data_IF_683280537465
#
_entry.id   IF_683280537465
#
_cell.length_a   1.000
_cell.length_b   1.000
_cell.length_c   1.000
_cell.angle_alpha   90.00
_cell.angle_beta   90.00
_cell.angle_gamma   90.00
#
_symmetry.space_group_name_H-M   'P 1'
#
loop_
_entity.id
_entity.type
_entity.pdbx_description
1 polymer ?
#
# COMPACT_ATOMS: atom_id res chain seq x y z
N UNK A 1 1.00 -78.68 31.57
CA UNK A 1 0.55 -77.53 32.92
C UNK A 1 2.29 -78.05 33.66
N UNK A 2 2.94 -77.30 34.81
CA UNK A 2 1.70 -76.13 35.13
C UNK A 2 1.86 -74.56 35.53
N UNK A 3 0.84 -74.02 35.63
CA UNK A 3 0.84 -72.98 36.95
C UNK A 3 1.14 -71.77 36.97
N UNK A 4 0.84 -70.49 37.05
CA UNK A 4 1.12 -69.63 36.92
C UNK A 4 1.39 -68.64 38.24
N UNK A 5 1.40 -67.54 38.86
CA UNK A 5 0.71 -66.57 38.82
C UNK A 5 0.75 -64.75 38.19
N UNK A 6 -0.29 -64.32 38.03
CA UNK A 6 -0.16 -62.86 37.84
C UNK A 6 0.99 -61.85 38.62
N UNK A 7 0.46 -60.48 37.81
CA UNK A 7 1.26 -59.09 38.04
C UNK A 7 2.40 -58.99 36.94
N UNK A 8 2.61 -57.75 36.46
CA UNK A 8 2.02 -56.23 36.97
C UNK A 8 1.89 -55.81 35.33
N UNK A 9 1.28 -54.45 35.33
CA UNK A 9 0.90 -53.47 34.09
C UNK A 9 2.58 -52.89 33.69
N UNK A 10 2.24 -52.10 33.09
CA UNK A 10 2.90 -51.29 32.19
C UNK A 10 3.81 -51.34 30.66
N UNK A 11 2.54 -50.13 30.06
CA UNK A 11 3.24 -49.27 28.91
C UNK A 11 4.41 -50.28 27.76
N UNK A 12 3.60 -50.89 27.13
CA UNK A 12 4.50 -51.10 25.64
C UNK A 12 3.59 -50.02 24.56
N UNK A 13 2.94 -49.03 23.86
CA UNK A 13 2.34 -48.37 23.10
C UNK A 13 2.81 -47.20 23.35
N UNK A 14 4.05 -46.40 23.62
CA UNK A 14 4.30 -45.13 23.36
C UNK A 14 5.54 -44.63 22.84
N UNK A 15 5.40 -44.84 21.54
CA UNK A 15 7.06 -44.58 20.49
C UNK A 15 6.66 -44.13 19.16
N UNK A 16 5.39 -44.73 18.83
CA UNK A 16 4.43 -44.08 17.15
C UNK A 16 3.36 -43.06 17.30
N UNK A 17 3.18 -41.77 18.57
CA UNK A 17 1.92 -41.08 18.60
C UNK A 17 2.67 -39.80 18.93
N UNK A 18 3.96 -39.47 18.90
CA UNK A 18 4.56 -38.29 19.60
C UNK A 18 5.39 -37.30 18.45
N UNK A 19 5.15 -37.26 17.01
CA UNK A 19 5.49 -37.00 16.02
C UNK A 19 4.09 -36.03 15.57
N UNK A 20 3.40 -36.40 15.91
CA UNK A 20 1.83 -35.90 15.01
C UNK A 20 0.92 -34.92 15.92
N UNK A 21 1.38 -34.98 17.43
CA UNK A 21 1.08 -33.93 18.02
C UNK A 21 1.69 -32.77 18.62
N UNK A 22 2.70 -32.73 18.31
CA UNK A 22 3.33 -31.15 18.76
C UNK A 22 3.38 -30.85 17.52
N UNK A 23 2.33 -30.22 16.39
CA UNK A 23 2.59 -29.81 15.41
C UNK A 23 0.80 -29.05 15.16
N UNK A 24 0.07 -29.35 16.40
CA UNK A 24 -1.12 -28.83 16.45
C UNK A 24 -1.55 -27.98 17.73
N UNK A 25 -0.66 -27.34 18.52
CA UNK A 25 -1.14 -26.68 19.58
C UNK A 25 -0.17 -25.35 19.96
N UNK A 26 -0.50 -24.48 18.58
CA UNK A 26 0.51 -23.43 18.42
C UNK A 26 -0.72 -22.49 17.41
N UNK A 27 -1.88 -23.04 17.34
CA UNK A 27 -2.55 -22.28 16.02
C UNK A 27 -4.04 -21.44 16.89
N UNK A 28 -4.19 -21.83 18.40
CA UNK A 28 -5.28 -21.36 18.63
C UNK A 28 -5.57 -20.67 20.15
N UNK A 29 -4.40 -19.73 19.70
CA UNK A 29 -4.47 -18.32 20.83
C UNK A 29 -4.96 -17.39 20.67
N UNK A 30 -5.05 -16.83 18.88
CA UNK A 30 -5.16 -15.64 18.45
C UNK A 30 -6.77 -15.15 18.22
N UNK A 31 -7.62 -16.21 18.39
CA UNK A 31 -9.28 -16.21 17.68
C UNK A 31 -9.84 -15.40 18.79
N UNK A 32 -9.53 -14.80 20.08
CA UNK A 32 -10.39 -14.74 20.80
C UNK A 32 -10.69 -12.88 20.69
N UNK A 33 -10.20 -12.32 19.64
CA UNK A 33 -10.25 -10.65 19.83
C UNK A 33 -10.46 -9.97 18.18
N UNK A 34 -11.29 -10.97 17.71
CA UNK A 34 -12.01 -10.87 16.10
C UNK A 34 -13.08 -9.40 16.33
N UNK A 35 -12.92 -8.22 16.00
CA UNK A 35 -14.02 -7.78 15.76
C UNK A 35 -15.13 -7.58 15.06
N UNK A 36 -16.54 -8.02 15.50
CA UNK A 36 -18.17 -8.25 14.87
C UNK A 36 -17.97 -8.21 13.15
N UNK A 37 -17.95 -8.87 12.22
CA UNK A 37 -18.46 -8.89 11.15
C UNK A 37 -17.92 -8.09 9.92
N UNK A 38 -17.55 -8.04 9.07
CA UNK A 38 -17.27 -8.14 7.50
C UNK A 38 -18.02 -9.16 6.72
N UNK A 39 -18.88 -9.39 6.60
CA UNK A 39 -19.42 -10.54 5.46
C UNK A 39 -18.71 -10.08 3.97
N UNK A 40 -17.33 -11.50 4.33
CA UNK A 40 -16.75 -11.66 3.52
C UNK A 40 -17.69 -12.48 2.40
N UNK A 41 -18.32 -11.72 1.01
CA UNK A 41 -19.11 -12.92 0.12
C UNK A 41 -17.83 -13.46 -0.31
N UNK A 42 -17.07 -14.47 0.49
CA UNK A 42 -16.51 -15.49 0.00
C UNK A 42 -17.84 -16.55 -1.02
N UNK A 43 -17.46 -16.70 -2.22
CA UNK A 43 -17.55 -17.40 -2.88
C UNK A 43 -17.36 -17.11 -4.63
N UNK A 44 -16.84 -16.55 -5.31
CA UNK A 44 -16.18 -16.94 -6.52
C UNK A 44 -15.72 -15.39 -6.91
N UNK A 45 -15.25 -14.80 -5.65
CA UNK A 45 -14.35 -13.40 -6.01
C UNK A 45 -12.72 -14.00 -5.70
N UNK A 46 -12.48 -14.68 -5.00
CA UNK A 46 -11.06 -15.21 -4.78
C UNK A 46 -9.99 -15.83 -5.71
N UNK A 47 -10.49 -15.49 -6.92
CA UNK A 47 -10.09 -16.10 -8.43
C UNK A 47 -9.78 -14.90 -8.57
N UNK A 48 -10.21 -13.59 -8.62
CA UNK A 48 -10.08 -12.17 -9.63
C UNK A 48 -9.22 -11.74 -9.13
N UNK A 49 -9.25 -11.61 -8.01
CA UNK A 49 -8.04 -10.45 -7.05
C UNK A 49 -8.47 -9.28 -7.13
N UNK A 50 -10.19 -9.25 -6.55
CA UNK A 50 -11.01 -7.80 -6.08
C UNK A 50 -11.35 -8.11 -4.93
N UNK A 51 -11.00 -7.10 -3.63
CA UNK A 51 -12.01 -7.05 -3.03
C UNK A 51 -13.28 -5.69 -2.43
N UNK A 52 -14.54 -6.58 -2.36
CA UNK A 52 -15.53 -5.36 -2.17
C UNK A 52 -15.45 -4.62 -0.78
N UNK A 53 -15.76 -3.03 -1.07
CA UNK A 53 -15.76 -2.83 0.49
C UNK A 53 -16.45 -1.15 -0.15
N UNK A 54 -16.89 -0.86 0.51
CA UNK A 54 -17.82 0.57 1.09
C UNK A 54 -16.93 1.62 1.47
N UNK A 55 -16.15 2.52 0.39
CA UNK A 55 -15.29 3.15 0.51
C UNK A 55 -15.79 4.65 0.32
N UNK A 56 -15.29 5.64 1.17
CA UNK A 56 -15.30 7.18 0.60
C UNK A 56 -13.87 7.40 -0.27
N UNK A 57 -13.92 7.70 -1.40
CA UNK A 57 -12.70 8.08 -2.45
C UNK A 57 -12.71 10.31 -2.69
N UNK A 58 -11.48 9.92 -2.41
CA UNK A 58 -10.66 11.63 -2.64
C UNK A 58 -10.20 11.28 -4.19
N UNK A 59 -10.81 10.99 -5.78
CA UNK A 59 -10.75 10.70 -6.61
C UNK A 59 -11.05 11.69 -7.70
N UNK A 60 -10.45 12.59 -8.22
CA UNK A 60 -10.64 13.41 -9.46
C UNK A 60 -11.62 12.66 -10.49
N UNK A 61 -12.52 12.79 -11.41
CA UNK A 61 -13.31 12.28 -12.44
C UNK A 61 -12.15 12.22 -13.67
N UNK A 62 -11.30 12.41 -13.77
CA UNK A 62 -10.37 12.16 -14.80
C UNK A 62 -9.58 11.01 -14.35
N UNK A 63 -9.77 10.25 -13.13
CA UNK A 63 -9.20 9.21 -12.83
C UNK A 63 -10.45 7.82 -12.39
N UNK A 64 -11.54 8.56 -13.31
CA UNK A 64 -12.49 7.81 -13.29
C UNK A 64 -12.82 7.33 -14.91
N UNK A 65 -11.96 6.21 -15.71
CA UNK A 65 -12.63 6.33 -16.78
C UNK A 65 -13.69 5.18 -16.95
N UNK A 66 -15.01 5.51 -17.77
CA UNK A 66 -15.80 4.69 -17.83
C UNK A 66 -16.13 4.41 -18.80
N UNK A 67 -16.63 3.05 -19.07
CA UNK A 67 -16.58 2.19 -20.01
C UNK A 67 -18.38 1.15 -20.24
N UNK A 68 -18.79 0.99 -21.32
CA UNK A 68 -19.78 -0.35 -21.34
C UNK A 68 -19.63 -1.43 -20.81
N UNK A 69 -20.57 -1.98 -19.92
CA UNK A 69 -20.15 -3.25 -19.32
C UNK A 69 -20.72 -4.08 -20.64
N UNK A 70 -18.93 -5.49 -20.75
CA UNK A 70 -19.78 -5.72 -22.16
C UNK A 70 -20.64 -6.85 -21.98
N UNK A 71 -22.08 -6.93 -23.14
CA UNK A 71 -23.02 -7.26 -23.06
C UNK A 71 -24.22 -7.20 -22.47
N UNK A 72 -25.59 -7.91 -23.17
CA UNK A 72 -26.76 -7.31 -22.04
C UNK A 72 -26.75 -8.10 -20.51
N UNK A 73 -26.22 -7.95 -19.87
CA UNK A 73 -25.74 -9.32 -18.96
C UNK A 73 -26.56 -8.42 -17.94
N UNK A 74 -27.31 -9.58 -16.68
CA UNK A 74 -27.35 -9.33 -15.34
C UNK A 74 -26.41 -8.36 -14.37
N UNK A 75 -26.45 -7.79 -13.69
CA UNK A 75 -25.12 -7.26 -12.81
C UNK A 75 -24.13 -8.01 -12.44
N UNK A 76 -24.49 -9.32 -12.72
CA UNK A 76 -23.30 -10.59 -12.10
C UNK A 76 -22.26 -10.46 -13.51
N UNK A 77 -22.72 -10.56 -14.47
CA UNK A 77 -21.91 -10.62 -15.82
C UNK A 77 -20.94 -9.29 -15.90
N UNK A 78 -21.56 -7.97 -15.98
CA UNK A 78 -21.32 -6.96 -15.70
C UNK A 78 -20.10 -7.03 -14.77
N UNK A 79 -20.08 -6.98 -13.38
CA UNK A 79 -18.91 -6.85 -12.48
C UNK A 79 -17.92 -8.20 -12.91
N UNK A 80 -17.98 -9.32 -13.41
CA UNK A 80 -17.25 -10.59 -14.15
C UNK A 80 -16.50 -9.63 -15.06
N UNK A 81 -17.05 -8.52 -15.97
CA UNK A 81 -15.96 -8.64 -17.31
C UNK A 81 -15.56 -6.87 -17.17
N UNK A 82 -15.92 -6.21 -15.98
CA UNK A 82 -15.06 -4.99 -15.10
C UNK A 82 -14.06 -5.73 -14.39
N UNK A 83 -14.21 -6.50 -13.65
CA UNK A 83 -12.64 -7.32 -12.82
C UNK A 83 -11.84 -7.89 -13.85
N UNK A 84 -12.01 -8.34 -15.24
CA UNK A 84 -11.44 -8.54 -16.24
C UNK A 84 -10.68 -7.55 -16.95
N UNK A 85 -11.50 -6.94 -17.39
CA UNK A 85 -10.88 -5.79 -17.70
C UNK A 85 -9.92 -4.79 -16.74
N UNK A 86 -10.14 -4.64 -15.64
CA UNK A 86 -9.11 -3.59 -15.13
C UNK A 86 -8.01 -4.81 -14.65
N UNK A 87 -7.81 -5.76 -14.31
CA UNK A 87 -7.15 -7.25 -14.14
C UNK A 87 -5.93 -6.62 -15.19
N UNK A 88 -6.44 -7.14 -16.42
CA UNK A 88 -5.47 -6.60 -17.90
C UNK A 88 -4.51 -4.85 -17.88
N UNK A 89 -5.15 -4.27 -17.34
CA UNK A 89 -4.81 -2.94 -17.00
C UNK A 89 -3.75 -2.57 -15.89
N UNK A 90 -2.73 -2.04 -16.17
CA UNK A 90 -1.49 -1.90 -15.26
C UNK A 90 -1.83 -0.92 -14.20
N UNK A 91 -2.22 0.47 -14.54
CA UNK A 91 -3.08 1.23 -13.47
C UNK A 91 -4.30 1.33 -12.97
N UNK A 92 -4.97 0.39 -13.12
CA UNK A 92 -6.58 0.21 -12.71
C UNK A 92 -6.24 -0.46 -11.38
N UNK A 93 -6.65 0.31 -10.31
CA UNK A 93 -6.67 -0.11 -8.73
C UNK A 93 -8.33 -0.67 -8.29
N UNK A 94 -9.17 -1.21 -8.98
CA UNK A 94 -10.97 -0.88 -8.76
C UNK A 94 -11.45 -0.49 -9.86
N UNK A 95 -12.93 -1.19 -9.37
CA UNK A 95 -13.83 -0.02 -10.30
C UNK A 95 -15.11 0.14 -9.69
N UNK A 96 -16.54 0.02 -9.88
CA UNK A 96 -17.52 0.18 -9.57
C UNK A 96 -18.41 0.30 -10.93
N UNK A 97 -19.67 -0.82 -10.82
CA UNK A 97 -20.88 -0.57 -11.86
C UNK A 97 -21.27 0.84 -11.46
N UNK A 98 -21.98 1.03 -12.85
CA UNK A 98 -23.08 2.74 -12.46
C UNK A 98 -24.20 2.36 -13.86
N UNK A 99 -24.82 3.27 -13.96
CA UNK A 99 -25.99 3.35 -15.06
C UNK A 99 -25.60 4.53 -15.35
N UNK A 100 -25.46 4.18 -16.87
CA UNK A 100 -25.27 5.69 -17.62
C UNK A 100 -26.80 5.29 -18.94
N UNK A 101 -27.63 6.02 -18.63
CA UNK A 101 -28.69 6.08 -19.85
C UNK A 101 -27.97 7.07 -21.28
N UNK A 102 -27.98 6.42 -22.73
CA UNK A 102 -29.01 5.37 -22.84
C UNK A 102 -27.62 3.82 -23.23
N UNK A 103 -26.71 3.92 -22.56
CA UNK A 103 -25.71 2.69 -22.42
C UNK A 103 -25.96 1.68 -21.51
N UNK A 104 -27.07 1.93 -20.43
CA UNK A 104 -27.17 0.74 -19.51
C UNK A 104 -25.87 0.43 -18.69
N UNK A 105 -25.56 -0.40 -18.40
CA UNK A 105 -24.64 -0.48 -17.04
C UNK A 105 -23.12 -0.39 -17.31
N UNK A 106 -22.18 0.40 -16.88
CA UNK A 106 -21.08 1.06 -17.17
C UNK A 106 -20.42 0.50 -15.93
N UNK A 107 -18.64 0.23 -16.70
CA UNK A 107 -18.17 0.05 -15.84
C UNK A 107 -17.18 1.12 -15.43
N UNK A 108 -16.69 1.69 -14.57
CA UNK A 108 -16.32 3.12 -13.98
C UNK A 108 -14.88 2.56 -13.17
N UNK A 109 -14.08 2.62 -14.33
CA UNK A 109 -11.90 1.74 -13.55
C UNK A 109 -11.82 3.26 -12.82
N UNK A 110 -11.01 3.08 -11.43
CA UNK A 110 -10.07 3.86 -11.29
C UNK A 110 -8.40 3.51 -11.86
N UNK A 111 -8.72 4.65 -12.13
CA UNK A 111 -6.75 4.43 -13.06
C UNK A 111 -5.92 5.55 -12.63
N UNK A 112 -4.93 5.04 -11.98
CA UNK A 112 -4.07 5.86 -10.95
C UNK A 112 -2.45 5.09 -10.42
N UNK A 113 -1.89 5.67 -10.46
CA UNK A 113 -0.28 4.93 -10.05
C UNK A 113 0.35 5.80 -9.07
N UNK A 114 1.66 5.75 -8.44
CA UNK A 114 2.27 6.69 -7.65
C UNK A 114 2.90 8.09 -8.24
N UNK A 115 2.54 8.39 -9.82
CA UNK A 115 2.64 9.42 -10.57
C UNK A 115 1.28 10.59 -10.42
N UNK A 116 0.78 10.33 -9.98
CA UNK A 116 -0.73 10.47 -9.84
C UNK A 116 -1.04 11.83 -8.38
N UNK A 117 -0.64 12.83 -8.45
CA UNK A 117 -0.21 13.81 -7.48
C UNK A 117 -1.44 14.58 -6.81
N UNK A 118 -1.97 15.09 -8.36
CA UNK A 118 -3.57 15.20 -7.44
C UNK A 118 -4.74 14.57 -6.98
N UNK A 119 -3.84 13.68 -6.87
CA UNK A 119 -4.04 12.48 -5.79
C UNK A 119 -4.15 13.23 -4.20
N UNK A 120 -3.79 14.24 -3.45
CA UNK A 120 -3.54 14.41 -2.52
C UNK A 120 -4.34 15.73 -1.68
N UNK A 121 -4.82 16.43 -2.74
CA UNK A 121 -5.51 18.06 -2.46
C UNK A 121 -7.15 17.59 -2.92
N UNK A 122 -7.84 16.29 -2.64
CA UNK A 122 -9.53 16.74 -3.33
C UNK A 122 -10.36 16.08 -1.31
N UNK A 123 -11.50 16.90 -1.99
CA UNK A 123 -12.68 16.77 -1.26
C UNK A 123 -13.13 15.34 -1.25
N UNK A 124 -13.17 14.48 -0.36
CA UNK A 124 -13.67 13.60 -0.29
C UNK A 124 -15.66 13.20 -0.36
N UNK A 125 -15.78 13.09 -1.77
CA UNK A 125 -17.15 13.97 -2.11
C UNK A 125 -18.23 12.61 -2.35
N UNK A 126 -17.97 11.24 -2.05
CA UNK A 126 -18.84 10.16 -2.32
C UNK A 126 -18.30 8.55 -1.30
N UNK A 127 -19.47 8.51 -1.23
CA UNK A 127 -19.89 6.76 -0.19
C UNK A 127 -20.46 6.06 -1.00
N UNK A 128 -19.45 5.05 -1.75
CA UNK A 128 -20.25 4.30 -2.70
C UNK A 128 -19.15 2.68 -2.37
N UNK A 129 -19.91 1.90 -3.12
CA UNK A 129 -19.46 0.07 -3.26
C UNK A 129 -18.52 0.13 -4.39
N UNK A 130 -17.22 -0.22 -3.60
CA UNK A 130 -16.25 0.05 -4.78
C UNK A 130 -15.10 -1.67 -4.97
N UNK A 131 -14.94 -2.35 -6.17
CA UNK A 131 -13.95 -3.57 -5.62
C UNK A 131 -12.69 -3.32 -6.21
N UNK A 132 -12.46 -3.04 -4.97
CA UNK A 132 -10.60 -2.59 -4.85
C UNK A 132 -9.79 -3.70 -5.62
N UNK A 133 -9.02 -3.85 -5.98
CA UNK A 133 -7.72 -4.48 -6.73
C UNK A 133 -6.84 -4.91 -5.51
N UNK A 134 -7.02 -6.13 -4.98
CA UNK A 134 -7.12 -6.75 -3.59
C UNK A 134 -5.61 -8.28 -4.08
N UNK A 135 -4.44 -7.62 -3.17
CA UNK A 135 -3.63 -8.76 -3.36
C UNK A 135 -3.41 -8.87 -1.94
N UNK A 136 -3.96 -9.85 -1.71
CA UNK A 136 -3.49 -10.75 -0.51
C UNK A 136 -2.29 -10.46 0.18
N UNK A 137 -1.60 -9.99 0.70
CA UNK A 137 -0.36 -9.93 1.57
C UNK A 137 -0.71 -9.92 3.32
N UNK A 138 0.19 -10.06 3.81
CA UNK A 138 -0.15 -10.54 5.82
C UNK A 138 -0.27 -9.07 5.85
N UNK A 139 0.39 -8.49 5.54
CA UNK A 139 0.56 -6.95 5.64
C UNK A 139 -0.45 -5.90 5.24
N UNK A 140 -1.30 -5.83 4.65
CA UNK A 140 -2.34 -5.02 4.14
C UNK A 140 -3.67 -4.57 5.38
N UNK A 141 -4.20 -3.49 5.36
CA UNK A 141 -4.51 -2.70 6.50
C UNK A 141 -6.17 -2.65 5.70
N UNK A 142 -7.11 -3.14 6.58
CA UNK A 142 -8.67 -2.51 6.41
C UNK A 142 -8.95 -1.24 6.27
N UNK A 143 -7.46 -0.30 6.67
CA UNK A 143 -8.21 1.41 6.26
C UNK A 143 -7.49 1.64 5.40
N UNK A 144 -6.31 1.17 4.87
CA UNK A 144 -5.47 0.96 3.43
C UNK A 144 -5.16 -0.27 2.79
N UNK A 145 -6.47 -0.42 1.19
CA UNK A 145 -6.26 -1.30 1.39
C UNK A 145 -5.59 -1.25 -0.58
N UNK A 146 -4.79 -0.52 -0.28
CA UNK A 146 -3.49 -0.07 -1.46
C UNK A 146 -2.42 -0.11 -1.08
N UNK A 147 -1.96 0.40 0.32
CA UNK A 147 -0.52 0.29 0.99
C UNK A 147 -0.51 -0.73 2.00
N UNK A 148 0.39 -0.94 2.25
CA UNK A 148 1.00 -1.53 3.00
C UNK A 148 0.64 -1.38 4.62
N UNK A 149 0.43 -1.93 5.72
CA UNK A 149 0.12 -1.09 6.84
C UNK A 149 1.60 -0.66 7.30
N UNK A 150 2.68 -1.07 6.93
CA UNK A 150 3.86 -0.46 7.27
C UNK A 150 4.12 0.55 7.71
N UNK A 151 2.82 1.37 6.34
CA UNK A 151 2.84 2.73 5.98
C UNK A 151 2.03 3.47 6.90
N UNK A 152 2.98 4.58 7.38
CA UNK A 152 2.32 5.71 8.31
C UNK A 152 1.69 6.85 7.44
N UNK A 153 0.18 7.05 8.22
CA UNK A 153 -0.23 8.23 7.98
C UNK A 153 0.03 9.08 7.75
N UNK A 154 -0.15 9.98 6.46
CA UNK A 154 0.25 11.74 6.63
C UNK A 154 -1.59 11.99 6.59
N UNK A 155 -1.30 13.37 8.07
CA UNK A 155 -2.57 13.53 8.34
C UNK A 155 -3.43 14.47 7.72
N UNK A 156 -2.67 14.98 6.65
CA UNK A 156 -3.46 15.22 5.08
C UNK A 156 -3.06 14.41 3.99
N UNK A 157 -4.31 14.58 3.23
CA UNK A 157 -4.27 13.62 1.63
C UNK A 157 -4.20 11.97 1.40
N UNK A 158 -3.77 11.77 0.76
CA UNK A 158 -3.84 10.26 0.55
C UNK A 158 -2.64 9.60 0.56
N UNK A 159 -1.25 10.45 0.45
CA UNK A 159 0.32 9.95 0.53
C UNK A 159 0.44 9.06 1.95
N UNK A 160 1.39 7.89 2.28
CA UNK A 160 1.09 7.25 3.45
C UNK A 160 2.82 6.95 3.11
N UNK A 161 3.64 7.08 4.20
CA UNK A 161 5.21 6.92 4.20
C UNK A 161 5.50 5.85 5.21
N UNK A 162 7.04 5.08 4.60
CA UNK A 162 7.81 4.52 5.03
C UNK A 162 8.81 4.32 5.14
N UNK A 163 10.03 4.42 6.17
CA UNK A 163 11.50 4.63 6.48
C UNK A 163 11.51 2.83 5.84
N UNK A 164 12.87 2.72 5.13
CA UNK A 164 13.49 1.21 4.70
C UNK A 164 14.89 1.94 5.29
N UNK A 165 15.84 0.93 6.10
CA UNK A 165 17.08 0.55 6.38
C UNK A 165 17.68 0.70 4.80
N UNK A 166 18.57 1.64 4.55
CA UNK A 166 19.94 1.15 3.30
C UNK A 166 20.92 1.46 3.96
N UNK A 167 21.45 0.84 5.29
CA UNK A 167 22.42 1.05 5.35
C UNK A 167 23.55 -0.26 5.12
N UNK A 168 25.13 0.62 5.12
CA UNK A 168 25.65 -0.63 4.59
C UNK A 168 26.13 -1.01 3.04
N UNK A 169 24.75 -0.04 2.21
CA UNK A 169 25.21 -0.20 0.81
C UNK A 169 25.47 0.77 0.39
N UNK A 170 26.67 0.16 -0.80
CA UNK A 170 27.57 1.72 -1.28
C UNK A 170 26.98 2.77 -1.79
N UNK A 171 25.62 2.60 -2.19
CA UNK A 171 24.93 3.68 -3.01
C UNK A 171 23.55 3.76 -2.13
N UNK A 172 23.37 4.30 -0.97
CA UNK A 172 22.54 4.40 -0.15
C UNK A 172 20.91 4.77 -0.97
N UNK A 173 21.42 5.67 -1.84
CA UNK A 173 19.92 6.80 -2.80
C UNK A 173 19.40 5.75 -3.96
N UNK A 174 20.78 5.14 -4.69
CA UNK A 174 20.16 3.75 -5.63
C UNK A 174 19.37 2.56 -4.60
N UNK A 175 20.19 2.49 -3.25
CA UNK A 175 19.67 0.94 -2.54
C UNK A 175 18.12 1.82 -2.38
N UNK A 176 17.66 2.81 -1.77
CA UNK A 176 16.40 3.41 -1.32
C UNK A 176 15.33 3.03 -2.86
N UNK A 177 16.06 3.68 -4.17
CA UNK A 177 15.55 3.45 -5.39
C UNK A 177 14.66 2.28 -6.06
N UNK A 178 15.83 1.11 -5.10
CA UNK A 178 15.05 -0.45 -5.82
C UNK A 178 14.51 -0.72 -4.79
N UNK A 179 14.31 -0.24 -3.11
CA UNK A 179 13.42 -0.81 -2.26
C UNK A 179 12.04 -0.08 -2.22
N UNK A 180 12.14 1.43 -2.85
CA UNK A 180 10.63 1.73 -2.93
C UNK A 180 9.86 1.85 -4.07
N UNK A 181 10.44 0.73 -4.90
CA UNK A 181 10.43 0.53 -6.26
C UNK A 181 9.17 -0.91 -6.07
N UNK A 182 7.81 -0.41 -6.39
CA UNK A 182 7.49 -1.81 -5.96
C UNK A 182 6.95 -2.21 -7.53
N UNK A 183 6.39 -3.63 -8.05
CA UNK A 183 5.75 -4.28 -8.78
C UNK A 183 4.23 -3.86 -9.32
N UNK A 184 3.60 -3.12 -8.75
CA UNK A 184 2.01 -2.82 -8.77
C UNK A 184 2.22 -1.04 -9.33
N UNK A 185 3.36 -0.43 -9.00
CA UNK A 185 3.43 0.95 -9.46
C UNK A 185 2.81 2.01 -8.19
N UNK A 186 2.31 1.25 -7.23
CA UNK A 186 1.78 1.72 -5.95
C UNK A 186 2.84 2.32 -5.11
N UNK A 187 3.85 1.93 -5.26
CA UNK A 187 4.57 2.74 -4.30
C UNK A 187 5.62 3.23 -5.04
N UNK A 188 6.32 4.58 -4.33
CA UNK A 188 7.66 5.05 -5.09
C UNK A 188 8.58 5.39 -3.91
N UNK A 189 9.59 5.80 -4.27
CA UNK A 189 10.45 6.78 -3.49
C UNK A 189 9.56 8.15 -3.58
N UNK A 190 9.92 8.21 -2.01
CA UNK A 190 9.14 9.58 -1.80
C UNK A 190 9.92 11.10 -2.12
N UNK A 191 8.92 11.58 -2.79
CA UNK A 191 8.76 12.79 -3.00
C UNK A 191 8.52 14.06 -1.52
N UNK A 192 8.81 15.16 -2.16
CA UNK A 192 8.19 15.97 -0.64
C UNK A 192 7.74 17.11 -1.53
N UNK A 193 6.69 17.41 -2.20
CA UNK A 193 5.91 18.14 -3.40
C UNK A 193 5.52 19.23 -2.51
N UNK A 194 4.91 19.22 -1.20
CA UNK A 194 4.70 20.56 -0.67
C UNK A 194 5.85 20.70 0.85
N UNK A 195 5.43 22.07 1.47
CA UNK A 195 6.04 22.38 2.30
C UNK A 195 5.78 21.42 3.81
N UNK A 196 4.50 20.97 4.06
CA UNK A 196 3.45 20.69 4.67
C UNK A 196 4.45 18.79 4.63
N UNK A 197 3.91 18.76 3.70
CA UNK A 197 4.95 17.04 2.82
C UNK A 197 6.37 17.25 4.14
N UNK A 198 6.97 17.84 3.19
CA UNK A 198 8.32 17.79 3.57
C UNK A 198 8.23 17.77 5.56
N UNK A 199 7.42 19.33 5.98
CA UNK A 199 7.36 19.01 7.65
C UNK A 199 6.84 17.63 7.87
N UNK A 200 5.90 16.91 7.56
CA UNK A 200 5.45 15.58 8.03
C UNK A 200 6.95 14.95 7.69
N UNK A 201 7.45 14.59 6.87
CA UNK A 201 8.49 13.77 6.58
C UNK A 201 9.64 14.08 7.79
N UNK A 202 10.11 15.17 8.11
CA UNK A 202 10.92 15.53 9.14
C UNK A 202 10.41 15.08 10.12
N UNK A 203 9.19 15.17 10.57
CA UNK A 203 8.02 14.77 12.02
C UNK A 203 8.33 13.07 12.31
N UNK A 204 8.19 12.31 10.67
CA UNK A 204 8.36 10.90 10.52
C UNK A 204 10.06 10.64 11.53
N UNK A 205 10.91 11.27 10.46
CA UNK A 205 12.28 10.79 11.29
C UNK A 205 12.36 10.75 13.03
N UNK A 206 12.16 11.90 13.36
CA UNK A 206 11.73 12.31 14.73
C UNK A 206 11.34 11.50 15.57
N UNK A 207 10.02 10.98 15.29
CA UNK A 207 9.20 9.76 16.11
C UNK A 207 10.03 8.57 15.65
N UNK A 208 10.63 8.39 14.35
CA UNK A 208 11.64 7.19 14.45
C UNK A 208 13.32 7.19 14.78
N UNK A 209 13.44 8.20 15.28
CA UNK A 209 15.02 8.58 16.37
C UNK A 209 15.57 8.46 14.69
N UNK A 210 15.72 8.47 13.57
CA UNK A 210 16.57 8.56 12.52
C UNK A 210 17.03 9.92 12.36
N UNK A 211 18.23 10.27 11.96
CA UNK A 211 19.06 11.69 12.24
C UNK A 211 18.49 12.25 10.54
N UNK A 212 18.64 11.44 9.25
CA UNK A 212 18.47 11.83 8.47
C UNK A 212 18.03 10.48 6.72
N UNK A 213 17.10 10.82 6.29
CA UNK A 213 16.67 10.06 5.18
C UNK A 213 17.11 10.42 3.74
N UNK A 214 17.62 9.46 2.86
CA UNK A 214 17.29 9.61 1.65
C UNK A 214 15.73 10.39 0.96
N UNK A 215 15.63 10.96 0.38
CA UNK A 215 14.23 11.15 -0.68
C UNK A 215 15.06 11.02 -2.36
N UNK A 216 13.79 10.89 -3.21
CA UNK A 216 14.03 10.75 -4.50
C UNK A 216 14.92 12.07 -5.09
N UNK A 217 14.73 12.83 -5.09
CA UNK A 217 15.43 14.08 -5.65
C UNK A 217 16.87 13.77 -5.92
N UNK A 218 17.02 14.40 -7.28
CA UNK A 218 18.44 14.12 -7.67
C UNK A 218 18.79 15.42 -8.77
N UNK A 219 19.75 15.88 -9.01
CA UNK A 219 20.52 16.62 -10.00
C UNK A 219 20.39 16.29 -11.03
N UNK A 220 19.54 16.84 -12.06
CA UNK A 220 19.57 16.73 -13.58
C UNK A 220 19.28 17.27 -14.30
N UNK A 221 18.74 16.94 -15.53
CA UNK A 221 18.82 17.71 -16.58
C UNK A 221 17.76 17.37 -17.88
N UNK A 222 16.64 17.97 -17.58
CA UNK A 222 15.55 18.27 -18.08
C UNK A 222 15.30 19.75 -19.05
N UNK A 223 14.35 19.52 -20.59
CA UNK A 223 14.41 20.58 -21.13
C UNK A 223 15.31 21.61 -21.16
N UNK A 224 16.66 20.90 -21.37
CA UNK A 224 17.61 21.96 -22.00
C UNK A 224 18.08 22.44 -20.64
N UNK A 225 18.10 22.63 -19.61
CA UNK A 225 18.19 22.86 -18.39
C UNK A 225 19.22 21.98 -17.35
N UNK A 226 19.33 22.82 -16.25
CA UNK A 226 20.28 21.61 -15.10
C UNK A 226 19.40 21.91 -14.32
N UNK A 227 18.34 20.88 -13.33
CA UNK A 227 17.73 21.27 -12.49
C UNK A 227 17.69 20.28 -10.96
N UNK A 228 16.96 20.24 -9.99
CA UNK A 228 16.45 19.19 -9.08
C UNK A 228 15.35 18.52 -9.81
N UNK A 229 15.58 17.38 -9.49
CA UNK A 229 14.20 16.66 -10.09
C UNK A 229 13.77 15.56 -8.60
N UNK A 230 12.58 15.77 -8.95
CA UNK A 230 12.21 13.96 -8.23
C UNK A 230 12.44 13.14 -9.23
N UNK A 231 12.48 11.77 -8.87
CA UNK A 231 13.33 10.69 -10.19
C UNK A 231 12.27 10.27 -10.31
N UNK A 232 11.14 9.49 -9.49
CA UNK A 232 9.61 8.61 -9.96
C UNK A 232 9.31 9.23 -11.05
N UNK A 233 8.34 10.52 -11.45
CA UNK A 233 7.61 10.97 -12.05
C UNK A 233 8.63 12.17 -12.79
N UNK A 234 9.56 12.30 -12.74
CA UNK A 234 10.47 13.45 -13.39
C UNK A 234 10.01 14.74 -13.27
N UNK A 235 9.28 15.05 -11.78
CA UNK A 235 8.75 16.44 -11.51
C UNK A 235 10.13 17.69 -11.06
N UNK A 236 10.00 18.80 -11.24
CA UNK A 236 10.78 19.53 -10.73
C UNK A 236 10.07 19.94 -9.39
N UNK A 237 11.65 19.81 -8.42
CA UNK A 237 11.34 20.46 -7.18
C UNK A 237 10.99 21.31 -7.17
N UNK A 238 9.88 22.30 -6.58
CA UNK A 238 9.29 23.43 -6.33
C UNK A 238 10.40 24.32 -5.33
N UNK A 239 10.33 25.48 -5.98
CA UNK A 239 11.08 26.37 -5.55
C UNK A 239 10.79 26.74 -3.55
N UNK A 240 9.40 26.72 -3.67
CA UNK A 240 8.83 26.77 -2.03
C UNK A 240 9.82 25.40 -1.21
N UNK A 241 9.80 24.15 -1.53
CA UNK A 241 10.66 23.31 -0.88
C UNK A 241 11.73 23.64 -0.98
N UNK A 242 12.88 24.17 -1.76
CA UNK A 242 14.16 23.81 -2.09
C UNK A 242 14.45 25.21 -0.91
N UNK A 243 13.71 25.81 -0.81
CA UNK A 243 13.83 26.96 0.26
C UNK A 243 13.48 26.82 1.54
N UNK A 244 12.67 25.85 1.72
CA UNK A 244 12.17 25.96 2.73
C UNK A 244 13.13 25.58 4.06
N UNK A 245 14.34 24.95 3.66
CA UNK A 245 15.24 24.15 4.45
C UNK A 245 14.98 23.08 5.05
N UNK A 246 14.09 22.14 5.00
CA UNK A 246 14.01 21.15 5.41
C UNK A 246 13.72 19.97 4.46
N UNK A 247 14.36 20.21 3.46
CA UNK A 247 15.10 19.00 2.20
C UNK A 247 16.32 19.85 2.04
N UNK A 248 17.14 18.83 2.44
CA UNK A 248 18.80 18.80 1.93
C UNK A 248 19.41 18.88 1.20
N UNK A 249 19.86 19.37 0.27
CA UNK A 249 20.82 19.20 -0.99
C UNK A 249 21.98 18.74 -0.42
N UNK A 250 22.06 17.20 -0.34
CA UNK A 250 23.28 16.99 0.14
C UNK A 250 24.04 15.53 -1.05
N UNK A 251 25.27 16.17 -1.45
CA UNK A 251 25.70 16.08 -3.09
C UNK A 251 25.11 16.19 -4.13
N UNK A 252 24.93 14.86 -4.72
CA UNK A 252 23.73 15.16 -5.81
C UNK A 252 22.35 14.41 -5.76
N UNK A 253 22.26 14.35 -4.60
CA UNK A 253 20.53 13.63 -4.03
C UNK A 253 19.76 14.66 -2.81
N UNK A 254 18.63 14.50 -2.82
CA UNK A 254 17.95 15.08 -1.57
C UNK A 254 17.87 14.31 -0.56
N UNK A 255 18.21 15.11 0.48
CA UNK A 255 17.60 14.22 1.97
C UNK A 255 16.72 15.22 2.73
N UNK A 256 16.04 14.80 4.02
CA UNK A 256 15.39 15.02 4.74
C UNK A 256 16.27 14.32 5.89
N UNK A 257 16.36 16.00 6.74
CA UNK A 257 17.37 15.72 8.14
C UNK A 257 16.77 16.25 9.25
N UNK A 258 16.68 16.04 9.98
CA UNK A 258 16.42 16.66 11.67
C UNK A 258 17.48 17.49 12.01
N UNK A 259 17.82 18.27 13.12
CA UNK A 259 18.19 19.64 13.14
C UNK A 259 19.84 19.11 14.01
N UNK A 260 19.69 17.67 14.55
CA UNK A 260 20.93 17.39 15.36
C UNK A 260 21.90 16.45 13.87
N UNK A 261 21.75 16.53 12.49
CA UNK A 261 22.42 15.74 11.16
C UNK A 261 23.62 16.33 11.30
N UNK A 262 25.01 15.58 11.60
CA UNK A 262 26.00 16.08 11.41
C UNK A 262 26.46 16.25 9.49
N UNK A 263 25.42 15.90 9.05
CA UNK A 263 26.11 15.61 7.21
C UNK A 263 27.08 14.49 6.82
N UNK A 264 26.63 13.25 7.91
CA UNK A 264 27.94 12.41 7.77
C UNK A 264 27.41 11.39 6.89
N UNK A 265 26.48 10.92 7.47
CA UNK A 265 25.81 9.51 7.33
C UNK A 265 24.33 9.36 6.82
N UNK A 266 24.13 9.30 5.97
CA UNK A 266 22.46 8.58 5.89
C UNK A 266 22.35 7.29 5.38
N UNK A 267 21.32 6.20 6.67
CA UNK A 267 21.33 5.07 6.48
C UNK A 267 19.49 4.61 6.40
N UNK A 268 18.64 5.65 6.25
CA UNK A 268 17.44 4.98 5.67
C UNK A 268 16.90 5.81 4.39
N UNK A 269 16.35 5.46 3.70
CA UNK A 269 15.48 6.12 2.90
C UNK A 269 14.01 5.88 2.97
N UNK A 270 12.84 7.08 2.34
CA UNK A 270 11.54 7.10 2.93
C UNK A 270 10.70 6.52 1.09
N UNK A 271 10.31 5.46 1.17
CA UNK A 271 9.25 4.90 0.69
C UNK A 271 7.78 5.71 0.75
N UNK A 272 7.09 6.07 -0.27
CA UNK A 272 5.59 6.77 -0.35
C UNK A 272 4.70 5.61 -1.01
N UNK A 273 3.65 5.86 -0.56
CA UNK A 273 2.88 5.05 -1.20
C UNK A 273 1.48 5.60 -1.11
N UNK A 274 0.67 6.10 -2.11
CA UNK A 274 -0.71 6.20 -2.62
C UNK A 274 -2.46 5.80 -2.40
N UNK A 275 -3.15 6.15 -1.32
CA UNK A 275 -4.22 5.48 -1.70
C UNK A 275 -5.50 6.65 -1.27
N UNK A 276 -6.00 7.25 -2.37
CA UNK A 276 -6.74 7.74 -2.26
C UNK A 276 -8.32 7.13 -1.98
N UNK A 277 -8.29 6.03 -1.40
CA UNK A 277 -9.81 5.53 -0.39
C UNK A 277 -9.57 5.04 0.66
N UNK A 278 -10.56 6.00 1.71
CA UNK A 278 -10.68 5.73 2.94
C UNK A 278 -11.99 4.60 2.94
N UNK A 279 -11.22 3.22 3.22
CA UNK A 279 -12.53 2.21 3.63
C UNK A 279 -13.07 2.04 4.35
N UNK A 280 -14.69 3.01 4.58
CA UNK A 280 -15.19 2.60 6.00
C UNK A 280 -16.08 1.27 6.58
N UNK A 281 -15.11 1.11 8.07
CA UNK A 281 -15.71 -0.21 8.87
C UNK A 281 -17.13 -0.24 8.17
N UNK A 282 -17.99 -1.14 8.06
CA UNK A 282 -19.45 -1.84 8.10
C UNK A 282 -19.90 -0.98 9.37
N UNK A 283 -20.87 -0.32 9.00
CA UNK A 283 -21.72 -0.51 10.32
C UNK A 283 -22.73 -1.77 10.66
N UNK A 284 -22.54 -2.21 12.02
CA UNK A 284 -22.89 -3.52 12.22
C UNK A 284 -24.13 -3.34 12.10
#
# INVERSE_FOLDING_TARGET
>A
PPEGPATSTSVVASRLLTAAFIVLSCCCADVLNQPPNLQFESLLLSESGFVKARSVFCLPERFIRTEPAAGPYLELGAKEACARTCWHRPDCRGFRLGQLPPLGVVCKFFTFDSCSEELIDTDCLSNEVIWLRWRPRADMSRQSPLCPISFQSYQQGTARFRLVSVAGQPDGWLAGLHRCRHPDGMVKFADADTVEEATYLKSLLQQSQVKAAYLSGYFGFQEGQLRWLWQPCGEAITDSVLQSGLVTMWHNFTVVADQDWDGTEVNFAICECTDPFQVLADEA
#
